data_IF_325764802988
#
_entry.id   IF_325764802988
#
_cell.length_a   1.000
_cell.length_b   1.000
_cell.length_c   1.000
_cell.angle_alpha   90.00
_cell.angle_beta   90.00
_cell.angle_gamma   90.00
#
_symmetry.space_group_name_H-M   'P 1'
#
loop_
_entity.id
_entity.type
_entity.pdbx_description
1 polymer ?
#
# COMPACT_ATOMS: atom_id res chain seq x y z
N UNK A 1 8.08 11.37 -22.78
CA UNK A 1 7.42 11.77 -21.78
C UNK A 1 5.84 10.58 -21.51
N UNK A 2 5.11 10.31 -22.65
CA UNK A 2 4.01 9.68 -22.82
C UNK A 2 4.48 8.49 -21.71
N UNK A 3 5.06 7.79 -21.33
CA UNK A 3 5.27 6.55 -20.59
C UNK A 3 4.86 6.84 -18.89
N UNK A 4 5.72 8.46 -18.68
CA UNK A 4 5.80 8.65 -17.38
C UNK A 4 3.88 9.50 -17.11
N UNK A 5 3.62 9.90 -18.04
CA UNK A 5 2.35 10.74 -17.93
C UNK A 5 0.99 9.19 -18.00
N UNK A 6 1.24 8.11 -18.67
CA UNK A 6 0.46 7.05 -18.54
C UNK A 6 0.71 6.43 -17.16
N UNK A 7 1.95 6.17 -16.80
CA UNK A 7 1.93 5.57 -15.04
C UNK A 7 1.41 6.13 -14.36
N UNK A 8 1.54 7.91 -14.10
CA UNK A 8 1.00 8.34 -13.33
C UNK A 8 -0.47 8.76 -13.44
N UNK A 9 -1.38 8.57 -14.49
CA UNK A 9 -2.65 8.33 -14.98
C UNK A 9 -3.15 7.25 -14.60
N UNK A 10 -2.36 5.73 -14.29
CA UNK A 10 -2.90 4.49 -14.13
C UNK A 10 -2.85 4.59 -12.59
N UNK A 11 -1.57 5.31 -11.76
CA UNK A 11 -1.89 5.30 -10.44
C UNK A 11 -3.22 6.13 -9.80
N UNK A 12 -3.10 7.34 -10.64
CA UNK A 12 -4.25 7.63 -9.99
C UNK A 12 -5.32 7.17 -10.08
N UNK A 13 -5.91 6.60 -11.03
CA UNK A 13 -6.76 5.54 -11.41
C UNK A 13 -6.82 4.96 -10.56
N UNK A 14 -6.16 4.02 -9.71
CA UNK A 14 -5.95 2.87 -9.24
C UNK A 14 -6.39 3.62 -7.77
N UNK A 15 -6.29 4.82 -7.47
CA UNK A 15 -6.16 5.22 -6.06
C UNK A 15 -7.50 5.73 -6.21
N UNK A 16 -8.09 6.54 -7.11
CA UNK A 16 -9.70 6.85 -7.13
C UNK A 16 -10.55 5.28 -7.07
N UNK A 17 -10.25 5.10 -7.72
CA UNK A 17 -11.10 3.39 -7.62
C UNK A 17 -10.67 2.69 -6.13
N UNK A 18 -9.58 2.76 -5.16
CA UNK A 18 -9.98 2.21 -3.84
C UNK A 18 -10.43 3.34 -2.71
N UNK A 19 -10.26 4.79 -3.50
CA UNK A 19 -11.04 5.33 -2.78
C UNK A 19 -12.58 4.92 -2.80
N UNK A 20 -13.09 5.03 -4.06
CA UNK A 20 -14.06 5.06 -4.60
C UNK A 20 -15.18 3.54 -3.35
N UNK A 21 -14.23 2.65 -3.20
CA UNK A 21 -14.33 1.36 -2.23
C UNK A 21 -14.74 1.98 -1.28
N UNK A 22 -13.60 2.37 -0.55
CA UNK A 22 -13.84 3.13 0.81
C UNK A 22 -14.80 3.82 1.00
N UNK A 23 -14.90 4.99 0.20
CA UNK A 23 -16.18 5.77 0.33
C UNK A 23 -17.40 4.86 0.27
N UNK A 24 -17.72 3.92 -0.86
CA UNK A 24 -19.10 3.59 -0.97
C UNK A 24 -19.40 2.35 0.22
N UNK A 25 -18.16 1.74 0.82
CA UNK A 25 -18.38 0.98 2.19
C UNK A 25 -18.06 1.25 3.45
N UNK A 26 -17.61 2.98 3.55
CA UNK A 26 -17.44 3.79 4.83
C UNK A 26 -18.92 4.05 5.05
N UNK A 27 -19.53 4.53 4.06
CA UNK A 27 -21.00 5.29 4.74
C UNK A 27 -22.19 4.00 4.91
N UNK A 28 -22.37 3.33 5.07
CA UNK A 28 -23.12 2.05 5.65
C UNK A 28 -22.79 1.75 6.67
N UNK A 29 -24.42 1.79 7.35
CA UNK A 29 -24.70 1.81 8.92
C UNK A 29 -24.32 0.01 8.44
N UNK A 30 -24.32 -0.49 10.15
CA UNK A 30 -23.71 -1.95 9.93
C UNK A 30 -24.58 -3.00 9.42
N UNK A 31 -25.65 -2.88 9.00
CA UNK A 31 -26.31 -3.80 8.72
C UNK A 31 -27.16 -3.99 7.06
N UNK A 32 -26.58 -3.36 6.22
CA UNK A 32 -26.79 -2.77 4.91
C UNK A 32 -25.91 -3.81 4.03
N UNK A 33 -26.54 -5.32 3.61
CA UNK A 33 -25.83 -5.92 2.98
C UNK A 33 -25.73 -5.41 1.45
N UNK A 34 -24.12 -5.64 1.28
CA UNK A 34 -23.80 -5.30 -0.21
C UNK A 34 -24.28 -6.49 -0.94
N UNK A 35 -24.36 -5.97 -2.08
CA UNK A 35 -24.81 -6.70 -3.04
C UNK A 35 -23.08 -7.25 -4.03
N UNK A 36 -22.76 -8.88 -3.80
CA UNK A 36 -21.97 -9.37 -4.39
C UNK A 36 -21.21 -8.83 -5.79
N UNK A 37 -22.56 -8.22 -6.43
CA UNK A 37 -21.86 -7.85 -7.72
C UNK A 37 -21.40 -6.22 -7.99
N UNK A 38 -21.42 -5.49 -7.71
CA UNK A 38 -20.43 -4.38 -7.47
C UNK A 38 -19.18 -4.45 -6.60
N UNK A 39 -19.15 -5.35 -5.72
CA UNK A 39 -17.75 -5.67 -5.35
C UNK A 39 -16.82 -7.04 -6.16
N UNK A 40 -17.27 -7.93 -6.86
CA UNK A 40 -16.67 -8.36 -7.95
C UNK A 40 -16.23 -7.43 -9.05
N UNK A 41 -17.57 -6.59 -9.82
CA UNK A 41 -16.91 -5.57 -10.99
C UNK A 41 -15.71 -4.60 -10.37
N UNK A 42 -16.00 -4.08 -9.14
CA UNK A 42 -14.75 -3.67 -8.38
C UNK A 42 -13.27 -3.90 -8.67
N UNK A 43 -13.61 -5.54 -8.00
CA UNK A 43 -12.35 -6.19 -7.95
C UNK A 43 -11.21 -6.70 -9.44
N UNK A 44 -11.94 -6.78 -10.35
CA UNK A 44 -12.00 -7.06 -11.60
C UNK A 44 -11.28 -5.67 -12.03
N UNK A 45 -11.86 -4.20 -12.05
CA UNK A 45 -10.94 -3.16 -11.81
C UNK A 45 -9.85 -2.81 -11.72
N UNK A 46 -9.71 -3.29 -10.45
CA UNK A 46 -8.56 -2.82 -9.61
C UNK A 46 -7.73 -3.90 -10.38
N UNK A 47 -8.03 -4.60 -10.64
CA UNK A 47 -6.99 -6.02 -10.88
C UNK A 47 -6.26 -5.92 -12.42
N UNK A 48 -7.31 -5.33 -13.21
CA UNK A 48 -7.46 -4.88 -14.66
C UNK A 48 -6.34 -3.49 -14.13
N UNK A 49 -6.10 -2.54 -13.25
CA UNK A 49 -5.29 -1.32 -13.16
C UNK A 49 -4.28 -1.78 -12.53
N UNK A 50 -3.96 -2.90 -11.55
CA UNK A 50 -2.69 -3.45 -11.29
C UNK A 50 -1.80 -3.83 -12.42
N UNK A 51 -2.63 -4.58 -13.46
CA UNK A 51 -1.61 -5.32 -14.48
C UNK A 51 -1.36 -3.89 -15.29
N UNK A 52 -1.78 -3.42 -15.79
CA UNK A 52 -1.55 -2.19 -16.37
C UNK A 52 -0.02 -1.30 -15.65
N UNK A 53 -0.41 -0.99 -14.14
CA UNK A 53 0.44 -0.70 -13.77
C UNK A 53 1.80 -1.19 -13.59
N UNK A 54 1.56 -2.56 -13.18
CA UNK A 54 2.80 -3.01 -13.18
C UNK A 54 3.57 -3.60 -14.91
N UNK A 55 2.52 -3.56 -16.14
CA UNK A 55 3.11 -3.39 -17.16
C UNK A 55 3.93 -2.32 -17.83
N UNK A 56 3.48 -1.24 -16.73
CA UNK A 56 3.99 0.27 -17.16
C UNK A 56 5.68 0.39 -16.36
N UNK A 57 5.13 0.13 -15.23
CA UNK A 57 6.41 0.11 -14.16
C UNK A 57 7.72 -0.99 -14.92
N UNK A 58 6.98 -1.96 -15.20
CA UNK A 58 8.40 -2.85 -16.07
C UNK A 58 8.77 -1.91 -17.35
N UNK A 59 8.24 -1.52 -17.77
CA UNK A 59 8.78 -0.97 -19.31
C UNK A 59 9.52 0.11 -18.76
N UNK A 60 8.73 1.15 -17.85
CA UNK A 60 9.64 2.03 -17.31
C UNK A 60 11.22 1.56 -16.70
N UNK A 61 10.87 0.28 -15.95
CA UNK A 61 12.37 -0.45 -15.25
C UNK A 61 13.84 -0.75 -16.42
N UNK A 62 12.82 -0.58 -17.87
CA UNK A 62 14.07 -1.83 -18.42
C UNK A 62 14.47 0.11 -19.18
N UNK A 63 14.02 1.31 -19.26
CA UNK A 63 14.35 2.55 -19.49
C UNK A 63 15.59 3.56 -18.25
N UNK A 64 15.15 2.72 -17.53
CA UNK A 64 15.65 3.49 -16.15
C UNK A 64 17.39 3.19 -16.02
N UNK A 65 18.25 4.19 -15.70
CA UNK A 65 19.69 4.32 -15.16
C UNK A 65 20.27 3.33 -14.28
N UNK A 66 20.87 2.64 -14.17
CA UNK A 66 21.46 1.81 -13.65
C UNK A 66 21.62 2.58 -11.82
N UNK A 67 21.83 3.59 -11.57
CA UNK A 67 21.62 4.87 -10.47
C UNK A 67 20.35 5.00 -10.07
N UNK A 68 19.61 4.53 -10.54
CA UNK A 68 18.08 4.67 -10.51
C UNK A 68 17.34 3.72 -10.03
N UNK A 69 17.95 2.74 -10.12
CA UNK A 69 17.76 1.22 -10.52
C UNK A 69 17.92 0.56 -8.82
N UNK A 70 19.69 1.04 -8.79
CA UNK A 70 20.18 0.84 -7.36
C UNK A 70 19.28 1.53 -6.37
N UNK A 71 19.05 2.49 -6.02
CA UNK A 71 18.14 3.26 -5.28
C UNK A 71 17.17 2.74 -4.94
N UNK A 72 16.20 2.56 -6.19
CA UNK A 72 15.21 1.98 -5.99
C UNK A 72 15.09 0.60 -4.94
N UNK A 73 16.31 0.06 -5.63
CA UNK A 73 16.19 -1.76 -5.10
C UNK A 73 17.44 -1.68 -3.00
N UNK A 74 17.71 -1.03 -3.37
CA UNK A 74 18.46 -0.59 -1.84
C UNK A 74 17.37 -0.05 -1.06
N UNK A 75 16.62 1.40 -1.11
CA UNK A 75 15.72 1.52 -0.28
C UNK A 75 13.81 0.57 -0.46
N UNK A 76 14.10 -0.30 -1.14
CA UNK A 76 12.65 -1.15 -0.89
C UNK A 76 13.43 -2.52 0.29
N UNK A 77 14.76 -2.74 0.09
CA UNK A 77 15.54 -3.87 0.60
C UNK A 77 15.36 -3.51 1.95
N UNK A 78 16.47 -2.27 2.26
CA UNK A 78 16.74 -1.78 3.27
C UNK A 78 15.85 -1.58 4.15
N UNK A 79 14.75 -0.12 3.89
CA UNK A 79 14.15 1.24 3.89
C UNK A 79 12.76 0.11 4.61
N UNK A 80 12.42 -0.75 3.31
CA UNK A 80 11.13 -0.99 3.33
C UNK A 80 10.87 -2.14 3.83
N UNK A 81 12.15 -3.15 4.04
CA UNK A 81 11.90 -3.97 4.91
C UNK A 81 12.07 -4.28 6.37
N UNK A 82 12.83 -3.06 6.98
CA UNK A 82 13.15 -2.70 8.25
C UNK A 82 11.28 -2.19 8.44
N UNK A 83 10.92 -1.68 7.76
CA UNK A 83 10.27 -1.26 8.37
C UNK A 83 8.69 -1.91 8.44
N UNK A 84 8.95 -3.16 7.25
CA UNK A 84 7.87 -4.13 7.46
C UNK A 84 7.94 -4.77 8.60
N UNK A 85 9.28 -5.52 9.12
CA UNK A 85 10.03 -5.97 10.52
C UNK A 85 9.34 -5.45 11.44
N UNK A 86 9.63 -3.95 11.65
CA UNK A 86 8.38 -2.89 12.73
C UNK A 86 6.99 -3.48 12.87
N UNK A 87 6.38 -3.61 12.01
CA UNK A 87 5.02 -3.72 11.58
C UNK A 87 4.61 -5.08 12.14
N UNK A 88 5.52 -5.98 12.12
CA UNK A 88 5.15 -7.60 12.30
C UNK A 88 5.59 -7.78 13.54
N UNK A 89 6.51 -7.06 14.28
CA UNK A 89 6.81 -6.96 15.55
C UNK A 89 5.58 -6.09 16.70
N UNK A 90 4.79 -5.38 16.03
CA UNK A 90 4.15 -4.54 16.46
C UNK A 90 2.74 -5.75 16.30
N UNK A 91 2.24 -6.30 15.32
CA UNK A 91 1.56 -6.94 15.01
C UNK A 91 1.79 -8.78 15.86
N UNK A 92 3.02 -8.78 16.58
CA UNK A 92 3.37 -9.75 17.06
C UNK A 92 2.86 -9.79 18.58
N UNK A 93 3.28 -8.01 19.34
CA UNK A 93 2.92 -8.18 20.18
C UNK A 93 1.32 -7.88 20.58
N UNK A 94 0.25 -7.20 19.69
CA UNK A 94 -0.57 -7.09 20.08
C UNK A 94 -1.51 -9.00 20.28
N UNK A 95 -0.67 -9.67 18.96
CA UNK A 95 -1.33 -11.04 19.36
C UNK A 95 -0.48 -11.95 20.56
N UNK A 96 0.26 -11.44 20.99
CA UNK A 96 0.74 -12.21 22.24
C UNK A 96 0.09 -11.36 23.41
N UNK A 97 -0.54 -10.24 23.04
CA UNK A 97 -1.08 -8.96 24.59
C UNK A 97 -2.97 -8.79 24.22
N UNK A 98 -3.43 -9.17 23.98
CA UNK A 98 -4.75 -9.19 23.84
C UNK A 98 -5.73 -7.91 24.22
N UNK A 99 -5.30 -7.60 25.69
CA UNK A 99 -5.27 -6.36 26.36
C UNK A 99 -5.41 -5.17 25.60
N UNK A 100 -4.21 -5.12 24.88
CA UNK A 100 -3.86 -4.41 24.23
C UNK A 100 -4.36 -4.09 23.04
N UNK A 101 -4.69 -4.95 22.12
CA UNK A 101 -5.28 -5.17 20.94
C UNK A 101 -7.24 -4.87 20.91
N UNK A 102 -7.33 -5.42 22.45
CA UNK A 102 -8.82 -5.23 22.54
C UNK A 102 -9.70 -3.95 22.59
N UNK A 103 -9.12 -2.76 22.92
CA UNK A 103 -9.53 -1.41 23.04
C UNK A 103 -9.37 -0.48 21.18
N UNK A 104 -8.58 -1.47 20.50
CA UNK A 104 -8.64 -0.92 18.93
C UNK A 104 -9.62 -2.00 18.05
N UNK A 105 -9.91 -3.04 18.68
CA UNK A 105 -11.16 -3.72 17.95
C UNK A 105 -12.44 -2.89 18.66
N UNK A 106 -12.84 -2.28 19.52
CA UNK A 106 -14.20 -1.59 19.98
C UNK A 106 -13.53 0.01 19.22
N UNK A 107 -12.78 0.64 19.13
CA UNK A 107 -12.45 1.99 18.49
C UNK A 107 -12.71 2.05 16.81
N UNK A 108 -12.42 1.01 16.42
CA UNK A 108 -12.47 0.34 15.02
C UNK A 108 -13.58 -0.20 14.43
N UNK A 109 -14.87 -0.86 15.52
CA UNK A 109 -15.83 -1.33 14.99
C UNK A 109 -15.60 -2.91 14.51
N UNK A 110 -14.61 -3.67 15.06
CA UNK A 110 -14.34 -4.90 14.99
C UNK A 110 -13.72 -5.24 14.04
N UNK A 111 -13.28 -6.77 14.39
CA UNK A 111 -12.17 -7.20 13.59
C UNK A 111 -11.99 -6.77 11.80
N UNK A 112 -12.84 -7.14 10.85
CA UNK A 112 -12.36 -6.57 9.59
C UNK A 112 -11.73 -5.15 9.17
N UNK A 113 -12.17 -4.16 9.92
CA UNK A 113 -11.58 -2.72 10.56
C UNK A 113 -10.47 -2.68 10.93
N UNK A 114 -10.19 -3.54 12.10
CA UNK A 114 -8.36 -3.88 12.58
C UNK A 114 -7.65 -4.33 11.35
N UNK A 115 -8.42 -5.16 10.82
CA UNK A 115 -7.32 -5.61 9.69
C UNK A 115 -7.14 -4.93 8.69
N UNK A 116 -8.34 -4.04 8.16
CA UNK A 116 -7.84 -3.36 7.17
C UNK A 116 -7.14 -1.87 7.36
N UNK A 117 -7.30 -1.48 8.60
CA UNK A 117 -6.46 -0.43 9.36
C UNK A 117 -4.83 -0.76 9.73
N UNK A 118 -4.59 -2.31 9.79
CA UNK A 118 -3.27 -2.93 10.17
C UNK A 118 -2.91 -2.93 8.87
N UNK A 119 -3.44 -3.63 7.56
CA UNK A 119 -2.71 -3.38 6.59
C UNK A 119 -2.49 -1.93 6.06
N UNK A 120 -3.65 -0.83 5.85
CA UNK A 120 -2.83 0.03 5.85
C UNK A 120 -1.76 0.71 6.96
N UNK A 121 -1.26 0.78 7.85
CA UNK A 121 -0.79 1.19 8.84
C UNK A 121 0.64 0.22 8.03
N UNK A 122 1.20 -0.74 8.04
CA UNK A 122 1.99 -1.84 6.94
C UNK A 122 2.23 -1.21 6.05
N UNK A 123 1.24 -0.75 4.89
CA UNK A 123 1.89 0.15 3.54
C UNK A 123 1.73 1.08 3.86
N UNK A 124 1.76 2.15 4.99
CA UNK A 124 1.94 3.06 5.11
C UNK A 124 3.93 3.35 5.87
N UNK A 125 3.85 2.52 6.78
CA UNK A 125 5.06 1.80 7.43
C UNK A 125 6.42 1.23 6.27
N UNK A 126 6.27 0.96 4.91
CA UNK A 126 6.79 0.30 4.24
C UNK A 126 7.16 1.52 3.26
N UNK A 127 5.88 2.72 3.12
CA UNK A 127 6.54 3.62 2.13
C UNK A 127 7.33 4.44 3.16
N UNK A 128 7.34 4.90 4.00
CA UNK A 128 8.15 5.26 4.94
C UNK A 128 9.63 4.93 4.83
N UNK A 129 9.47 4.01 5.52
CA UNK A 129 10.91 2.99 5.33
C UNK A 129 11.79 3.02 4.09
N UNK A 130 10.91 2.72 2.72
CA UNK A 130 11.00 2.81 1.50
C UNK A 130 11.81 4.47 1.30
N UNK A 131 10.96 5.44 1.72
CA UNK A 131 11.98 6.68 1.39
C UNK A 131 12.58 7.26 1.86
N UNK A 132 12.93 6.67 3.10
CA UNK A 132 14.01 7.18 3.94
C UNK A 132 15.10 6.62 3.70
N UNK A 133 15.22 4.93 2.99
CA UNK A 133 16.14 3.91 2.05
C UNK A 133 16.40 4.88 0.79
N UNK A 134 15.75 4.84 0.09
CA UNK A 134 16.16 5.73 -1.05
C UNK A 134 16.57 7.02 -0.60
N UNK A 135 16.25 7.83 -0.05
CA UNK A 135 16.86 9.52 0.21
C UNK A 135 17.97 9.17 0.68
N UNK A 136 18.14 8.49 1.80
CA UNK A 136 19.44 7.93 2.52
C UNK A 136 20.65 7.48 1.12
N UNK A 137 20.32 6.68 0.20
CA UNK A 137 20.99 5.98 -0.88
C UNK A 137 21.80 7.62 -1.38
N UNK A 138 20.99 8.27 -1.85
CA UNK A 138 21.40 9.76 -2.64
C UNK A 138 22.11 10.41 -1.89
N UNK A 139 22.10 10.59 -0.69
CA UNK A 139 22.57 11.36 0.37
C UNK A 139 24.02 10.84 0.16
N UNK A 140 24.25 9.35 0.14
CA UNK A 140 25.57 8.64 0.23
C UNK A 140 26.33 8.73 -0.97
N UNK A 141 25.54 8.78 -2.43
CA UNK A 141 25.82 8.58 -3.58
C UNK A 141 26.65 10.15 -4.13
N UNK A 142 26.20 10.96 -3.54
CA UNK A 142 26.56 12.27 -4.02
C UNK A 142 27.57 12.96 -2.49
N UNK A 143 28.69 11.96 -2.23
CA UNK A 143 29.71 12.05 -1.62
C UNK A 143 30.77 11.47 -2.33
#
# INVERSE_FOLDING_TARGET
MLLRRSLVSVLALGALLAFAVGFLFGTKDAGAQVSPIPIAVLLVLLSVVNVAALRLSWRWWKTADEAVRQAHMSGYFHGGSLAACVALCIAAILLAAPSLAAPLGTALGGPGAVFAAGAFFFFVLQLIGYGVGWAVWWLRASR
#
